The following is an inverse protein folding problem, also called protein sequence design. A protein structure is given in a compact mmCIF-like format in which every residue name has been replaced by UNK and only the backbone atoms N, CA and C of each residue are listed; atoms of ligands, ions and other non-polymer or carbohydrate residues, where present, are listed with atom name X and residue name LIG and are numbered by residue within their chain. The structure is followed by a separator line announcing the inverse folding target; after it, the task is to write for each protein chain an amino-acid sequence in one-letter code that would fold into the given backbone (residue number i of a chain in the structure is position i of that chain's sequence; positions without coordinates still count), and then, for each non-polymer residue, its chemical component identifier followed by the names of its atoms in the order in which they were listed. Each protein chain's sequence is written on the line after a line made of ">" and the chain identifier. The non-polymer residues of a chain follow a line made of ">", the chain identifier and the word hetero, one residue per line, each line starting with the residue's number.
data_IF_054349042693
#
_entry.id   IF_054349042693
#
_cell.length_a   1.000
_cell.length_b   1.000
_cell.length_c   1.000
_cell.angle_alpha   90.00
_cell.angle_beta   90.00
_cell.angle_gamma   90.00
#
_symmetry.space_group_name_H-M   'P 1'
#
loop_
_entity.id
_entity.type
_entity.pdbx_description
1 polymer ?
#
# COMPACT_ATOMS: atom_id res chain seq x y z
N UNK A 1 20.39 -11.28 15.97
CA UNK A 1 19.17 -10.99 15.05
C UNK A 1 19.27 -9.52 14.61
N UNK A 2 19.15 -8.66 14.73
CA UNK A 2 19.71 -7.40 15.01
C UNK A 2 20.91 -7.03 14.14
N UNK A 3 22.12 -7.71 14.30
CA UNK A 3 23.35 -7.44 13.79
C UNK A 3 23.45 -7.09 12.84
N UNK A 4 22.57 -8.02 11.66
CA UNK A 4 22.81 -7.07 10.00
C UNK A 4 22.47 -5.88 10.33
N UNK A 5 21.69 -5.40 10.98
CA UNK A 5 20.83 -4.20 11.11
C UNK A 5 21.67 -3.18 11.81
N UNK A 6 22.35 -3.56 12.80
CA UNK A 6 23.34 -2.77 13.97
C UNK A 6 24.23 -1.70 13.30
N UNK A 7 23.83 -0.30 13.38
CA UNK A 7 24.95 0.65 12.51
C UNK A 7 24.50 1.09 11.07
N UNK A 8 23.35 0.42 10.44
CA UNK A 8 23.52 0.23 9.29
C UNK A 8 22.48 1.53 8.77
N UNK A 9 22.84 2.32 7.46
CA UNK A 9 21.92 2.97 6.83
C UNK A 9 20.36 1.67 6.35
N UNK A 10 19.40 2.25 6.34
CA UNK A 10 18.11 1.41 6.35
C UNK A 10 17.21 2.46 5.10
N UNK A 11 16.79 1.04 4.13
CA UNK A 11 15.92 1.48 4.08
C UNK A 11 14.31 0.45 3.40
N UNK A 12 13.21 0.61 3.38
CA UNK A 12 12.17 0.13 4.27
C UNK A 12 11.41 -0.51 2.89
N UNK A 13 11.08 -1.60 2.69
CA UNK A 13 10.21 -1.58 1.85
C UNK A 13 8.86 -2.55 2.17
N UNK A 14 7.66 -2.17 2.67
CA UNK A 14 6.89 -2.59 3.32
C UNK A 14 5.76 -3.28 2.30
N UNK A 15 4.43 -3.74 3.26
CA UNK A 15 3.66 -4.65 2.44
C UNK A 15 2.20 -4.51 3.28
N UNK A 16 1.49 -5.45 2.72
CA UNK A 16 -0.37 -4.99 3.50
C UNK A 16 0.01 -6.21 4.60
N UNK A 17 0.60 -6.55 5.23
CA UNK A 17 1.19 -7.19 6.27
C UNK A 17 1.26 -6.31 7.62
N UNK A 18 1.85 -5.20 7.18
CA UNK A 18 2.06 -4.25 8.20
C UNK A 18 1.09 -3.06 8.57
N UNK A 19 0.32 -3.15 8.03
CA UNK A 19 -1.10 -2.76 8.49
C UNK A 19 -2.14 -3.79 8.79
N UNK A 20 -1.76 -5.33 9.12
CA UNK A 20 -3.07 -5.71 9.76
C UNK A 20 -3.84 -5.48 11.08
N UNK A 21 -1.90 -4.96 11.75
CA UNK A 21 -2.78 -4.88 13.41
C UNK A 21 -3.72 -3.40 13.77
N UNK A 22 -3.44 -2.32 12.24
CA UNK A 22 -4.02 -1.40 12.16
C UNK A 22 -5.54 -1.44 11.94
N UNK A 23 -6.50 -2.70 11.82
CA UNK A 23 -7.56 -3.63 11.02
C UNK A 23 -7.44 -3.22 9.98
N UNK A 24 -6.28 -3.41 9.08
CA UNK A 24 -6.45 -3.01 7.48
C UNK A 24 -6.00 -5.00 7.00
N UNK A 25 -7.15 -5.43 6.60
CA UNK A 25 -7.14 -6.68 6.51
C UNK A 25 -5.62 -6.81 5.27
N UNK A 26 -4.75 -7.83 4.82
CA UNK A 26 -4.34 -8.32 3.97
C UNK A 26 -4.86 -9.07 2.95
N UNK A 27 -3.83 -9.40 1.53
CA UNK A 27 -4.04 -10.07 0.55
C UNK A 27 -4.41 -11.72 0.65
N UNK A 28 -2.92 -11.53 1.66
CA UNK A 28 -2.17 -12.92 1.30
C UNK A 28 -1.64 -13.87 2.59
N UNK A 29 -1.80 -13.61 3.92
CA UNK A 29 -1.49 -13.55 4.81
C UNK A 29 -2.69 -15.09 5.66
N UNK A 30 -1.69 -15.43 6.39
CA UNK A 30 -2.54 -16.64 7.21
C UNK A 30 -4.58 -16.21 7.52
N UNK A 31 -4.65 -17.32 6.78
CA UNK A 31 -6.45 -17.07 6.94
C UNK A 31 -6.87 -16.22 5.81
N UNK A 32 -6.19 -15.53 4.74
CA UNK A 32 -7.11 -14.39 4.31
C UNK A 32 -7.98 -15.08 3.06
N UNK A 33 -9.09 -14.99 2.54
CA UNK A 33 -9.50 -15.52 1.83
C UNK A 33 -9.37 -15.10 0.44
N UNK A 34 -9.52 -16.02 -0.72
CA UNK A 34 -9.44 -15.70 -1.80
C UNK A 34 -9.88 -14.58 -2.59
N UNK A 35 -9.13 -13.56 -2.98
CA UNK A 35 -9.68 -12.67 -3.31
C UNK A 35 -8.81 -12.12 -5.09
N UNK A 36 -10.03 -12.12 -6.14
CA UNK A 36 -10.05 -11.35 -7.30
C UNK A 36 -10.34 -10.12 -7.66
N UNK A 37 -9.43 -9.04 -7.48
CA UNK A 37 -8.80 -7.73 -7.60
C UNK A 37 -9.96 -7.41 -8.98
N UNK A 38 -10.36 -6.47 -8.89
CA UNK A 38 -10.68 -5.74 -10.36
C UNK A 38 -9.14 -5.67 -10.90
N UNK A 39 -8.93 -5.73 -12.33
CA UNK A 39 -8.02 -5.48 -12.79
C UNK A 39 -8.24 -4.07 -13.39
N UNK A 40 -7.39 -3.30 -14.04
CA UNK A 40 -6.86 -2.00 -14.98
C UNK A 40 -8.09 -2.49 -15.98
N UNK A 41 -7.53 -3.07 -17.23
CA UNK A 41 -8.27 -3.62 -18.24
C UNK A 41 -9.63 -3.41 -18.19
N UNK A 42 -10.35 -4.52 -16.91
CA UNK A 42 -11.28 -4.48 -16.79
C UNK A 42 -12.21 -3.33 -16.19
N UNK A 43 -11.62 -2.26 -15.72
CA UNK A 43 -12.21 -0.91 -15.12
C UNK A 43 -12.02 0.07 -15.99
N UNK A 44 -11.25 -0.08 -17.54
CA UNK A 44 -11.63 0.80 -18.31
C UNK A 44 -12.27 0.70 -19.54
N UNK A 45 -13.38 -1.01 -19.47
CA UNK A 45 -14.28 -1.55 -20.32
C UNK A 45 -15.26 -0.72 -20.43
N UNK A 46 -15.71 0.04 -19.23
CA UNK A 46 -16.98 0.92 -19.51
C UNK A 46 -17.47 1.30 -18.27
N UNK A 47 -18.33 1.96 -18.15
CA UNK A 47 -19.92 2.71 -17.04
C UNK A 47 -19.74 1.69 -15.77
N UNK A 48 -20.32 0.13 -16.26
CA UNK A 48 -20.99 -0.98 -15.47
C UNK A 48 -19.48 -1.55 -14.70
N UNK A 49 -17.91 -1.57 -15.34
CA UNK A 49 -17.42 -1.77 -14.50
C UNK A 49 -16.86 -0.56 -13.38
N UNK A 50 -16.86 0.63 -13.65
CA UNK A 50 -16.33 2.08 -13.47
C UNK A 50 -17.67 2.17 -11.90
N UNK A 51 -18.86 1.46 -12.29
CA UNK A 51 -19.88 1.93 -11.15
C UNK A 51 -20.15 0.58 -10.06
N UNK A 52 -19.61 -0.65 -10.91
CA UNK A 52 -19.23 -1.73 -9.98
C UNK A 52 -18.06 -1.82 -8.75
N UNK A 53 -17.15 -0.68 -9.15
CA UNK A 53 -15.64 -0.65 -8.60
C UNK A 53 -16.46 0.76 -7.60
N UNK A 54 -16.66 1.69 -8.04
CA UNK A 54 -16.71 2.84 -7.15
C UNK A 54 -17.90 2.46 -6.19
N UNK A 55 -19.04 1.61 -6.24
CA UNK A 55 -20.47 1.63 -5.29
C UNK A 55 -19.34 0.99 -4.37
N UNK A 56 -18.63 -0.09 -4.46
CA UNK A 56 -18.12 -0.91 -3.31
C UNK A 56 -16.71 -0.18 -2.73
N UNK A 57 -16.00 1.02 -3.41
CA UNK A 57 -15.38 1.65 -2.82
C UNK A 57 -15.84 2.90 -2.18
N UNK A 58 -16.77 3.01 -2.60
CA UNK A 58 -17.85 4.12 -1.73
C UNK A 58 -18.07 3.48 -0.02
N UNK A 59 -18.74 2.18 0.15
CA UNK A 59 -19.24 1.84 1.27
C UNK A 59 -17.70 1.24 2.18
N UNK A 60 -16.62 0.59 1.57
CA UNK A 60 -15.53 0.54 2.37
C UNK A 60 -14.91 1.58 2.60
N UNK A 61 -14.67 2.57 1.84
CA UNK A 61 -14.06 4.09 1.90
C UNK A 61 -14.33 4.26 3.45
N UNK A 62 -15.78 4.65 3.48
CA UNK A 62 -16.88 5.34 4.64
C UNK A 62 -15.42 4.27 5.71
N UNK A 63 -15.81 3.27 6.06
CA UNK A 63 -15.32 2.02 6.69
C UNK A 63 -13.88 2.52 7.49
N UNK A 64 -13.22 2.93 6.10
CA UNK A 64 -11.70 2.40 6.28
C UNK A 64 -10.79 3.97 7.20
N UNK A 65 -11.50 5.41 7.12
CA UNK A 65 -11.36 6.68 7.57
C UNK A 65 -11.05 5.72 8.96
N UNK A 66 -10.99 5.02 9.51
CA UNK A 66 -10.57 4.88 11.13
C UNK A 66 -9.18 4.00 11.35
N UNK A 67 -8.82 3.94 10.25
CA UNK A 67 -7.95 3.24 10.54
C UNK A 67 -6.74 3.93 10.95
N UNK A 68 -6.19 3.73 12.25
CA UNK A 68 -4.51 4.52 12.88
C UNK A 68 -3.38 3.63 12.74
N UNK A 69 -2.14 5.00 12.55
CA UNK A 69 -1.28 3.69 12.59
C UNK A 69 -0.45 3.02 13.60
N UNK A 70 -0.39 1.93 13.39
CA UNK A 70 0.30 1.25 14.38
C UNK A 70 1.71 1.24 14.96
N UNK A 71 2.14 -0.07 15.67
CA UNK A 71 3.71 -0.35 16.69
C UNK A 71 4.78 0.02 15.52
N UNK A 72 4.34 -0.86 14.42
CA UNK A 72 5.57 -1.00 13.18
C UNK A 72 5.32 0.15 12.39
N UNK A 73 4.59 0.78 12.17
CA UNK A 73 4.41 2.35 11.28
C UNK A 73 5.07 3.33 12.24
N UNK A 74 4.72 3.32 13.54
CA UNK A 74 5.65 4.30 14.69
C UNK A 74 7.33 4.42 14.42
N UNK A 75 7.16 2.87 14.80
CA UNK A 75 8.76 2.18 14.88
C UNK A 75 9.68 2.97 13.76
N UNK A 76 9.31 2.41 13.02
CA UNK A 76 10.07 3.03 11.42
C UNK A 76 9.70 4.37 11.17
N UNK A 77 8.91 5.32 11.82
CA UNK A 77 8.94 6.89 11.70
C UNK A 77 10.10 6.99 12.74
N UNK A 78 10.44 6.54 14.32
CA UNK A 78 10.96 6.91 14.67
C UNK A 78 12.50 6.44 14.20
N UNK A 79 12.98 5.89 13.36
CA UNK A 79 13.84 5.24 13.01
C UNK A 79 14.39 6.57 11.86
N UNK A 80 13.13 7.21 10.76
CA UNK A 80 13.45 8.04 10.18
C UNK A 80 14.05 9.30 10.82
N UNK A 81 13.20 9.72 11.96
CA UNK A 81 13.42 10.63 12.97
C UNK A 81 14.98 10.62 13.73
N UNK A 82 15.59 9.61 13.79
CA UNK A 82 16.95 9.19 14.17
C UNK A 82 17.86 9.35 13.54
N UNK A 83 17.06 9.29 12.42
CA UNK A 83 18.51 9.21 10.84
C UNK A 83 18.91 8.13 10.57
N UNK A 84 17.98 6.98 11.08
CA UNK A 84 18.72 5.51 10.34
C UNK A 84 17.69 4.90 9.46
N UNK A 85 16.86 5.41 9.00
CA UNK A 85 15.82 5.18 7.99
C UNK A 85 15.85 6.21 6.97
N UNK A 86 16.66 5.82 5.86
CA UNK A 86 16.85 7.18 4.66
C UNK A 86 15.49 6.69 3.95
N UNK A 87 14.93 6.05 3.51
CA UNK A 87 14.05 5.85 2.76
C UNK A 87 12.68 4.81 3.11
N UNK A 88 11.68 5.32 2.25
CA UNK A 88 10.29 4.07 2.71
C UNK A 88 9.73 4.15 1.46
N UNK A 89 9.48 2.65 0.95
CA UNK A 89 9.01 1.62 -0.31
C UNK A 89 7.55 1.40 0.33
N UNK A 90 6.73 1.40 0.16
CA UNK A 90 5.38 1.25 0.66
C UNK A 90 4.54 0.76 -1.00
N UNK A 91 4.08 -0.69 -1.07
CA UNK A 91 2.86 -1.02 -1.23
C UNK A 91 1.96 -0.92 -1.02
N UNK A 92 1.69 -0.40 -0.07
CA UNK A 92 0.10 -0.08 0.51
C UNK A 92 -0.06 1.57 -0.13
N UNK A 93 -1.69 1.02 -0.27
CA UNK A 93 -2.16 2.81 -0.72
C UNK A 93 -3.18 3.21 0.89
N UNK A 94 -2.94 2.59 1.92
CA UNK A 94 -3.77 3.04 3.01
C UNK A 94 -3.33 4.33 3.58
N UNK A 95 -1.99 4.36 3.29
CA UNK A 95 -1.75 5.96 3.76
C UNK A 95 -1.07 5.92 5.42
N UNK A 96 -1.20 5.37 5.88
CA UNK A 96 -0.83 4.77 7.60
C UNK A 96 0.50 5.19 7.89
N UNK A 97 1.60 5.49 6.48
CA UNK A 97 3.50 5.93 6.65
C UNK A 97 3.33 7.41 7.09
N UNK A 98 2.14 8.06 5.92
CA UNK A 98 2.55 9.71 5.96
C UNK A 98 1.82 10.15 7.36
N UNK A 99 0.46 9.62 7.77
CA UNK A 99 -0.31 9.28 9.19
C UNK A 99 0.52 9.39 10.43
N UNK A 100 1.79 8.30 10.56
CA UNK A 100 2.70 7.88 11.32
C UNK A 100 3.72 8.82 11.32
N UNK A 101 4.11 10.01 10.79
CA UNK A 101 4.83 11.35 10.00
C UNK A 101 6.11 11.03 9.64
N UNK A 102 6.01 10.07 8.69
CA UNK A 102 7.06 9.82 7.52
C UNK A 102 7.02 11.04 6.60
N UNK A 103 8.08 11.69 6.10
CA UNK A 103 8.62 12.47 5.11
C UNK A 103 8.78 12.32 3.67
N UNK A 104 9.54 11.27 3.86
CA UNK A 104 10.08 10.52 2.39
C UNK A 104 9.41 9.12 2.18
N UNK A 105 8.46 9.09 1.81
CA UNK A 105 7.50 7.99 1.68
C UNK A 105 7.38 7.63 -0.10
N UNK A 106 7.64 6.61 -0.87
CA UNK A 106 7.37 6.29 -2.18
C UNK A 106 6.16 5.17 -2.15
N UNK A 107 4.94 5.35 -2.47
CA UNK A 107 3.65 5.14 -2.73
C UNK A 107 3.90 4.46 -3.43
N UNK A 108 4.57 3.17 -3.90
CA UNK A 108 4.91 2.71 -4.95
C UNK A 108 3.46 1.97 -5.96
N UNK A 109 2.19 2.04 -5.16
CA UNK A 109 1.35 1.45 -5.66
C UNK A 109 0.52 2.17 -5.35
N UNK A 110 0.56 4.09 -5.28
CA UNK A 110 -0.19 5.01 -5.38
C UNK A 110 -1.06 5.19 -3.94
N UNK A 111 -2.15 6.29 -3.97
CA UNK A 111 -2.98 6.54 -2.90
C UNK A 111 -4.22 6.36 -2.70
N UNK A 112 -4.86 5.53 -1.95
CA UNK A 112 -6.28 5.44 -2.27
C UNK A 112 -7.48 6.81 -1.78
N UNK A 113 -6.81 7.63 -0.89
CA UNK A 113 -7.06 9.27 -0.45
C UNK A 113 -7.27 10.09 -1.87
N UNK A 114 -6.51 9.51 -2.87
CA UNK A 114 -6.84 10.34 -3.92
C UNK A 114 -7.01 10.11 -5.11
N UNK A 115 -7.35 11.04 -5.94
CA UNK A 115 -8.52 10.51 -7.27
C UNK A 115 -8.11 10.90 -8.20
N UNK A 116 -7.84 10.24 -9.48
CA UNK A 116 -6.87 11.00 -11.17
C UNK A 116 -8.21 10.58 -12.05
N UNK A 117 -7.72 11.84 -12.94
CA UNK A 117 -9.01 11.39 -13.90
C UNK A 117 -7.89 10.99 -15.46
N UNK A 118 -8.49 10.16 -15.70
CA UNK A 118 -7.93 9.52 -16.98
C UNK A 118 -8.01 10.22 -18.16
N UNK A 119 -8.90 11.10 -18.60
CA UNK A 119 -9.09 12.35 -19.47
C UNK A 119 -8.18 13.40 -19.48
N UNK A 120 -7.87 14.04 -18.01
CA UNK A 120 -6.95 14.90 -18.12
C UNK A 120 -6.06 15.15 -17.39
N UNK A 121 -5.77 13.93 -16.79
CA UNK A 121 -5.31 13.41 -15.37
C UNK A 121 -4.97 14.56 -14.08
N UNK A 122 -5.69 15.24 -14.00
CA UNK A 122 -6.37 16.41 -12.30
C UNK A 122 -6.47 14.87 -11.34
N UNK A 123 -5.53 15.32 -10.38
CA UNK A 123 -6.00 14.89 -9.09
C UNK A 123 -6.45 15.67 -7.94
N UNK A 124 -7.44 15.05 -7.30
CA UNK A 124 -8.31 15.74 -6.58
C UNK A 124 -8.64 14.78 -5.66
N UNK A 125 -8.56 14.89 -3.79
CA UNK A 125 -9.04 14.32 -2.94
C UNK A 125 -9.88 13.58 -2.29
N UNK A 126 -10.19 12.29 -2.56
CA UNK A 126 -10.68 11.23 -2.64
C UNK A 126 -12.17 11.61 -1.07
N UNK A 127 -12.17 12.30 -0.45
CA UNK A 127 -12.89 13.14 0.32
C UNK A 127 -13.80 13.60 -0.62
N UNK A 128 -13.27 14.31 -1.31
CA UNK A 128 -14.13 15.44 -2.39
C UNK A 128 -14.74 14.44 -3.26
N UNK A 129 -14.57 13.48 -4.05
CA UNK A 129 -15.76 12.45 -4.89
C UNK A 129 -16.19 11.67 -3.92
N UNK A 130 -16.20 11.43 -2.49
CA UNK A 130 -17.43 10.63 -1.50
C UNK A 130 -18.27 11.75 -1.12
N UNK A 131 -18.09 13.17 -0.94
CA UNK A 131 -19.11 14.01 -0.93
C UNK A 131 -20.24 13.58 -1.91
N UNK A 132 -19.53 13.86 -3.13
CA UNK A 132 -20.28 14.09 -4.81
C UNK A 132 -21.12 12.61 -4.71
N UNK A 133 -20.47 11.26 -4.40
CA UNK A 133 -21.24 9.69 -4.33
C UNK A 133 -22.28 10.23 -3.82
N UNK A 134 -22.04 10.58 -2.24
CA UNK A 134 -23.27 10.74 -0.81
C UNK A 134 -23.91 11.69 -1.56
N UNK A 135 -24.23 12.60 -2.13
CA UNK A 135 -25.05 13.29 -2.95
C UNK A 135 -25.92 13.01 -3.74
N UNK A 136 -25.42 12.07 -4.85
CA UNK A 136 -25.67 11.35 -6.04
C UNK A 136 -26.40 10.34 -5.24
N UNK A 137 -25.83 9.76 -4.38
CA UNK A 137 -26.54 8.13 -3.78
C UNK A 137 -26.86 8.38 -2.48
N UNK A 138 -27.98 9.07 -2.21
CA UNK A 138 -28.52 8.85 -0.81
C UNK A 138 -28.74 7.57 -0.31
N UNK A 139 -28.60 7.35 1.04
CA UNK A 139 -29.02 6.28 1.70
C UNK A 139 -27.76 5.08 1.58
N UNK A 140 -27.11 5.17 0.18
CA UNK A 140 -26.53 4.16 -0.66
C UNK A 140 -25.14 3.52 0.43
N UNK A 141 -25.01 4.03 1.47
CA UNK A 141 -23.57 3.96 2.57
C UNK A 141 -24.35 3.20 3.79
N UNK A 142 -25.79 3.16 3.86
CA UNK A 142 -26.43 1.79 5.11
C UNK A 142 -26.24 0.33 4.51
N UNK A 143 -25.77 0.35 3.88
CA UNK A 143 -25.87 -1.21 3.23
C UNK A 143 -24.70 -2.29 3.92
N UNK A 144 -24.95 -3.50 4.38
CA UNK A 144 -23.85 -3.52 5.05
C UNK A 144 -22.61 -4.77 4.47
N UNK A 145 -21.99 -4.29 4.66
CA UNK A 145 -20.73 -5.16 4.13
C UNK A 145 -19.33 -5.68 4.61
N UNK A 146 -18.47 -6.43 4.03
CA UNK A 146 -16.92 -6.83 4.39
C UNK A 146 -16.39 -6.14 3.84
N UNK A 147 -15.28 -5.40 4.51
CA UNK A 147 -14.25 -4.71 3.78
C UNK A 147 -12.83 -5.54 3.57
N UNK A 148 -12.08 -4.65 1.84
CA UNK A 148 -10.99 -5.26 1.43
C UNK A 148 -9.37 -4.19 1.96
N UNK A 149 -8.12 -4.95 1.67
CA UNK A 149 -7.55 -4.07 2.15
C UNK A 149 -7.47 -2.54 1.16
N UNK A 150 -8.09 -2.70 -0.14
CA UNK A 150 -7.83 -1.45 -0.98
C UNK A 150 -9.73 -0.76 -0.73
N UNK A 151 -10.00 -0.72 0.62
CA UNK A 151 -11.53 -0.30 0.87
C UNK A 151 -12.42 -0.71 -0.54
N UNK A 152 -12.29 -1.92 -1.23
CA UNK A 152 -13.44 -2.42 -1.46
C UNK A 152 -14.17 -3.96 -0.64
N UNK A 153 -15.18 -3.68 -1.31
CA UNK A 153 -16.57 -4.13 -0.56
C UNK A 153 -17.59 -4.91 -1.31
N UNK A 154 -18.04 -6.50 -0.47
CA UNK A 154 -18.69 -7.12 -1.63
C UNK A 154 -20.38 -6.53 -1.64
N UNK A 155 -20.87 -6.17 -2.96
CA UNK A 155 -22.28 -5.59 -2.94
C UNK A 155 -23.05 -6.47 -3.69
N UNK A 156 -24.14 -6.88 -3.04
CA UNK A 156 -25.73 -7.16 -3.77
C UNK A 156 -25.27 -6.52 -5.21
N UNK A 157 -25.65 -7.52 -6.60
CA UNK A 157 -25.52 -6.75 -7.94
C UNK A 157 -26.30 -6.16 -8.18
N UNK A 158 -27.52 -5.92 -7.65
CA UNK A 158 -28.39 -4.95 -7.67
C UNK A 158 -28.47 -3.57 -6.78
N UNK A 159 -27.65 -3.67 -6.03
CA UNK A 159 -27.28 -2.22 -4.84
C UNK A 159 -26.77 -1.83 -6.62
N UNK A 160 -25.43 -2.26 -6.78
CA UNK A 160 -24.51 -2.40 -7.50
C UNK A 160 -24.83 -1.29 -8.79
N UNK A 161 -26.02 -1.52 -9.24
CA UNK A 161 -26.62 -0.80 -10.47
C UNK A 161 -27.26 0.21 -10.86
N UNK A 162 -27.80 0.40 -9.16
CA UNK A 162 -28.42 1.55 -8.97
C UNK A 162 -27.62 2.54 -8.41
N UNK A 163 -26.31 2.23 -8.72
CA UNK A 163 -25.22 3.53 -7.92
C UNK A 163 -24.79 4.75 -9.12
N UNK A 164 -25.07 5.45 -9.01
CA UNK A 164 -24.70 6.61 -9.43
C UNK A 164 -23.55 7.15 -9.89
N UNK A 165 -22.58 7.58 -10.97
CA UNK A 165 -21.29 7.66 -11.28
C UNK A 165 -21.11 8.99 -11.30
N UNK A 166 -19.93 10.16 -10.73
CA UNK A 166 -19.42 10.86 -10.88
C UNK A 166 -18.12 11.24 -11.63
N UNK A 167 -18.11 12.16 -12.55
CA UNK A 167 -17.33 12.47 -13.37
C UNK A 167 -16.47 13.80 -13.28
N UNK A 168 -15.57 13.82 -13.77
CA UNK A 168 -14.58 14.78 -13.65
C UNK A 168 -15.01 16.09 -13.69
N UNK A 169 -14.76 17.18 -13.00
CA UNK A 169 -15.30 18.49 -12.82
C UNK A 169 -14.56 19.24 -13.97
N UNK A 170 -13.54 19.32 -14.25
CA UNK A 170 -12.96 19.70 -15.03
C UNK A 170 -13.04 19.41 -16.75
N UNK A 171 -13.03 18.21 -17.17
CA UNK A 171 -13.07 17.44 -18.37
C UNK A 171 -14.46 16.77 -18.69
N UNK A 172 -15.26 16.35 -17.62
CA UNK A 172 -16.25 15.19 -18.07
C UNK A 172 -15.46 14.00 -17.93
N UNK A 173 -14.20 13.48 -17.71
CA UNK A 173 -13.66 12.24 -18.03
C UNK A 173 -13.54 11.27 -17.03
N UNK A 174 -13.98 10.00 -17.31
CA UNK A 174 -13.56 8.71 -16.29
C UNK A 174 -12.76 9.18 -14.71
N UNK A 175 -13.29 9.08 -13.65
CA UNK A 175 -12.77 9.00 -12.57
C UNK A 175 -12.04 7.98 -11.75
N UNK A 176 -10.85 8.00 -11.64
CA UNK A 176 -10.41 6.25 -11.20
C UNK A 176 -9.46 6.54 -9.49
N UNK A 177 -9.36 5.89 -8.76
CA UNK A 177 -8.46 6.07 -7.56
C UNK A 177 -7.13 6.12 -8.54
N UNK A 178 -6.16 7.23 -7.77
CA UNK A 178 -4.93 7.18 -7.95
C UNK A 178 -4.30 6.04 -7.33
N UNK A 179 -4.54 4.62 -7.77
CA UNK A 179 -3.45 3.43 -7.15
C UNK A 179 -3.66 2.77 -8.11
N UNK A 180 -2.64 2.16 -8.26
CA UNK A 180 -1.71 0.95 -9.58
C UNK A 180 -3.04 -0.31 -9.12
N UNK A 181 -3.69 -0.38 -10.19
CA UNK A 181 -4.61 -1.75 -10.16
C UNK A 181 -3.70 -2.77 -10.99
N UNK A 182 -4.29 -4.15 -10.72
CA UNK A 182 -3.80 -5.57 -11.37
C UNK A 182 -3.75 -5.34 -12.47
N UNK A 183 -2.16 -5.48 -13.05
CA UNK A 183 -2.49 -5.47 -14.45
C UNK A 183 -1.85 -4.36 -15.08
N UNK A 184 -1.93 -3.01 -14.46
CA UNK A 184 -1.38 -1.75 -14.46
C UNK A 184 -0.22 -1.54 -14.10
N UNK A 185 0.34 -0.44 -14.76
CA UNK A 185 2.40 -0.08 -15.08
C UNK A 185 2.52 0.16 -13.77
N UNK A 186 3.38 0.68 -12.72
CA UNK A 186 3.80 1.56 -11.62
C UNK A 186 4.71 2.17 -12.25
N UNK A 187 4.29 3.88 -12.58
CA UNK A 187 4.59 4.96 -12.87
C UNK A 187 6.33 4.75 -12.89
N UNK A 188 6.84 5.08 -14.20
CA UNK A 188 8.44 4.72 -13.92
C UNK A 188 9.25 5.80 -12.92
N UNK A 189 8.79 7.19 -13.13
CA UNK A 189 9.30 7.92 -11.99
C UNK A 189 9.61 7.37 -10.50
N UNK A 190 8.39 6.88 -10.22
CA UNK A 190 8.22 6.12 -8.83
C UNK A 190 9.34 4.77 -8.87
N UNK A 191 9.27 3.93 -9.71
CA UNK A 191 10.11 2.60 -9.77
C UNK A 191 11.18 3.34 -10.04
N UNK A 192 11.84 4.53 -10.38
CA UNK A 192 13.48 4.81 -10.45
C UNK A 192 13.77 5.34 -8.98
N UNK A 193 12.90 6.44 -8.69
CA UNK A 193 13.28 6.48 -7.08
C UNK A 193 13.31 5.34 -5.89
N UNK A 194 12.39 4.67 -6.58
CA UNK A 194 12.18 3.19 -5.49
C UNK A 194 14.18 2.59 -5.72
N UNK A 195 14.19 2.41 -6.52
CA UNK A 195 15.72 1.69 -7.06
C UNK A 195 16.95 2.73 -6.72
N UNK A 196 16.61 3.99 -7.17
CA UNK A 196 17.72 4.98 -6.23
C UNK A 196 18.24 4.78 -4.98
N UNK A 197 16.54 4.77 -3.72
CA UNK A 197 16.97 4.55 -2.72
C UNK A 197 17.27 3.43 -2.37
N UNK A 198 17.81 1.83 -2.94
CA UNK A 198 18.10 1.23 -2.71
C UNK A 198 19.42 0.96 -3.48
N UNK A 199 19.84 1.77 -4.18
CA UNK A 199 21.08 1.96 -5.10
C UNK A 199 22.07 2.50 -4.05
N UNK A 200 21.46 3.33 -3.37
CA UNK A 200 22.26 4.38 -2.26
C UNK A 200 22.87 3.37 -0.65
N UNK A 201 22.08 2.10 -0.96
CA UNK A 201 22.29 1.52 0.36
C UNK A 201 23.78 0.90 0.12
N UNK A 202 24.55 0.22 -1.21
CA UNK A 202 25.52 -0.41 -1.35
C UNK A 202 26.55 0.33 -1.22
N UNK A 203 26.89 1.82 -1.36
CA UNK A 203 27.87 2.57 -1.16
C UNK A 203 28.17 3.21 0.47
N UNK A 204 27.34 2.79 0.91
CA UNK A 204 26.82 3.22 2.32
C UNK A 204 27.07 2.39 3.11
N UNK A 205 26.97 1.02 3.13
CA UNK A 205 27.61 0.13 3.49
C UNK A 205 25.76 -0.25 4.13
N UNK A 206 24.61 0.11 4.02
CA UNK A 206 23.32 0.13 4.21
C UNK A 206 22.58 -1.56 4.19
N UNK A 207 21.47 -1.74 4.63
CA UNK A 207 20.94 -2.41 4.47
C UNK A 207 18.77 -2.52 4.24
N UNK A 208 18.62 -3.61 3.26
CA UNK A 208 16.91 -3.51 3.03
C UNK A 208 16.49 -4.28 4.01
N UNK A 209 15.34 -3.58 4.44
CA UNK A 209 14.38 -4.20 5.34
C UNK A 209 13.31 -4.34 5.18
N UNK A 210 12.68 -5.48 4.67
CA UNK A 210 11.22 -5.84 4.19
C UNK A 210 10.03 -5.81 5.20
N UNK A 211 9.26 -5.38 5.71
CA UNK A 211 8.22 -5.82 6.44
C UNK A 211 7.03 -6.30 6.06
N UNK A 212 5.98 -7.01 6.24
CA UNK A 212 5.09 -7.26 6.21
C UNK A 212 4.27 -7.30 4.85
N UNK A 213 5.53 -7.80 4.07
CA UNK A 213 5.35 -8.25 2.51
C UNK A 213 5.45 -9.57 2.52
N UNK A 214 4.85 -10.42 1.36
CA UNK A 214 4.57 -11.99 1.07
C UNK A 214 5.47 -11.70 -0.21
N UNK A 215 5.75 -10.56 -0.98
CA UNK A 215 6.89 -10.44 -2.04
C UNK A 215 6.30 -11.19 -3.42
N UNK A 216 5.02 -11.81 -3.18
CA UNK A 216 4.05 -12.57 -4.32
C UNK A 216 3.85 -11.94 -5.70
N UNK A 217 3.99 -10.43 -5.55
CA UNK A 217 3.91 -9.31 -7.16
C UNK A 217 5.04 -8.99 -7.46
N UNK A 218 5.50 -8.86 -8.57
CA UNK A 218 7.07 -8.26 -8.94
C UNK A 218 7.29 -7.10 -8.90
N UNK A 219 6.21 -6.14 -8.17
CA UNK A 219 6.60 -4.77 -8.17
C UNK A 219 7.29 -4.54 -7.14
N UNK A 220 7.39 -5.60 -5.65
CA UNK A 220 7.75 -4.69 -5.11
C UNK A 220 9.03 -6.39 -4.66
N UNK A 221 9.16 -7.76 -5.14
CA UNK A 221 10.27 -8.74 -5.27
C UNK A 221 11.23 -8.22 -5.53
N UNK A 222 10.93 -7.20 -7.07
CA UNK A 222 12.25 -6.52 -7.89
C UNK A 222 13.30 -5.91 -7.14
N UNK A 223 12.77 -5.12 -6.29
CA UNK A 223 14.02 -4.82 -5.24
C UNK A 223 14.83 -5.25 -4.30
N UNK A 224 14.09 -6.29 -3.86
CA UNK A 224 14.56 -7.39 -2.95
C UNK A 224 15.84 -8.59 -3.86
N UNK A 225 15.24 -9.00 -5.24
CA UNK A 225 16.37 -9.00 -5.93
C UNK A 225 17.62 -8.44 -6.39
N UNK A 226 17.18 -6.92 -6.49
CA UNK A 226 18.21 -5.86 -6.70
C UNK A 226 19.22 -5.39 -5.84
N UNK A 227 18.21 -5.23 -4.69
CA UNK A 227 19.63 -5.30 -3.34
C UNK A 227 20.37 -6.41 -3.37
N UNK A 228 20.00 -7.92 -3.46
CA UNK A 228 20.66 -8.67 -3.24
C UNK A 228 21.48 -9.17 -4.45
N UNK A 229 21.55 -8.56 -5.59
CA UNK A 229 22.20 -8.75 -6.93
C UNK A 229 23.75 -7.58 -6.59
N UNK A 230 23.04 -6.37 -5.92
CA UNK A 230 23.87 -5.39 -5.27
C UNK A 230 24.77 -5.43 -4.25
N UNK A 231 25.01 -7.32 -3.50
CA UNK A 231 25.69 -7.45 -2.01
C UNK A 231 24.87 -6.65 -1.13
N UNK A 232 23.56 -6.03 -1.16
CA UNK A 232 22.93 -5.16 -0.26
C UNK A 232 22.34 -6.55 0.77
N UNK A 233 22.39 -6.47 1.97
CA UNK A 233 21.79 -7.18 3.10
C UNK A 233 20.32 -7.54 3.36
N UNK A 234 19.64 -8.31 2.93
CA UNK A 234 18.00 -8.21 3.09
C UNK A 234 17.91 -8.91 4.26
N UNK A 235 16.77 -7.73 5.02
CA UNK A 235 16.30 -8.45 6.48
C UNK A 235 14.82 -8.40 5.87
N UNK A 236 14.28 -9.71 6.20
CA UNK A 236 12.37 -9.65 5.97
C UNK A 236 12.10 -9.98 7.10
N UNK A 237 11.00 -9.18 7.88
CA UNK A 237 10.46 -9.35 8.96
C UNK A 237 8.75 -9.67 8.30
N UNK A 238 8.30 -10.70 8.63
CA UNK A 238 6.90 -11.16 7.87
C UNK A 238 6.30 -12.46 8.59
N UNK A 239 5.07 -12.36 8.84
CA UNK A 239 4.45 -13.87 8.81
C UNK A 239 4.25 -14.70 7.65
N UNK A 240 4.78 -15.38 7.77
CA UNK A 240 4.32 -16.87 6.93
C UNK A 240 5.74 -16.49 5.63
N UNK A 241 6.05 -17.67 5.04
CA UNK A 241 6.72 -17.54 3.44
C UNK A 241 6.60 -16.40 2.42
N UNK A 242 7.62 -15.71 2.30
CA UNK A 242 8.01 -14.43 1.10
C UNK A 242 8.55 -15.22 -0.40
N UNK A 243 8.02 -14.58 -1.07
CA UNK A 243 8.70 -14.91 -2.32
C UNK A 243 10.40 -14.10 -2.45
N UNK A 244 10.56 -13.36 -1.34
CA UNK A 244 11.98 -13.30 -0.94
C UNK A 244 12.84 -14.08 -0.43
N UNK A 245 12.55 -14.75 0.15
CA UNK A 245 13.17 -15.59 1.19
C UNK A 245 14.55 -16.47 0.58
N UNK A 246 14.31 -16.57 -0.24
CA UNK A 246 16.23 -17.16 -1.18
C UNK A 246 16.85 -16.03 -1.28
N UNK A 247 16.36 -14.80 -1.47
CA UNK A 247 17.56 -13.24 -1.32
C UNK A 247 17.75 -13.08 -0.02
N UNK A 248 17.14 -13.37 1.27
CA UNK A 248 16.98 -12.92 2.53
C UNK A 248 18.69 -12.96 3.28
N UNK A 249 19.48 -12.23 3.42
CA UNK A 249 20.44 -12.59 4.67
C UNK A 249 19.84 -12.62 6.46
N UNK A 250 18.62 -12.42 6.64
CA UNK A 250 17.93 -12.70 7.87
C UNK A 250 16.33 -12.92 7.77
N UNK A 251 15.69 -14.00 8.09
CA UNK A 251 14.35 -14.10 8.07
C UNK A 251 13.75 -13.88 9.51
N UNK A 252 12.96 -13.06 9.56
CA UNK A 252 12.05 -13.11 11.13
C UNK A 252 10.37 -13.58 10.46
N UNK A 253 10.11 -14.79 11.24
CA UNK A 253 8.87 -14.88 10.98
C UNK A 253 8.29 -14.59 11.92
N UNK A 254 7.70 -13.41 12.24
CA UNK A 254 6.75 -12.72 13.39
C UNK A 254 6.44 -11.72 12.51
N UNK A 255 5.42 -10.74 13.87
CA UNK A 255 4.52 -9.56 13.82
C UNK A 255 5.29 -8.47 13.34
N UNK A 256 5.48 -7.60 12.53
CA UNK A 256 5.92 -6.35 12.10
C UNK A 256 5.96 -5.50 13.81
N UNK A 257 4.60 -5.67 14.33
CA UNK A 257 4.18 -4.53 15.12
C UNK A 257 5.38 -4.91 16.69
N UNK A 258 5.34 -6.27 16.52
CA UNK A 258 6.06 -6.71 17.81
C UNK A 258 7.86 -7.07 17.83
N UNK A 259 7.96 -7.06 16.30
CA UNK A 259 9.50 -6.57 16.12
C UNK A 259 10.13 -5.19 15.85
N UNK A 260 9.63 -4.51 15.25
CA UNK A 260 9.92 -3.60 14.72
C UNK A 260 10.44 -2.45 15.99
N UNK A 261 9.54 -2.14 16.71
CA UNK A 261 9.92 -1.70 18.18
C UNK A 261 11.18 -1.84 19.05
N UNK A 262 11.67 -2.95 18.40
CA UNK A 262 12.76 -3.82 19.44
C UNK A 262 14.08 -3.59 18.36
N UNK A 263 14.00 -2.84 16.66
CA UNK A 263 15.17 -2.86 16.05
C UNK A 263 14.99 -0.93 16.77
N UNK A 264 14.03 0.09 17.38
CA UNK A 264 14.67 1.19 17.31
C UNK A 264 14.70 1.16 18.60
N UNK A 265 15.11 0.31 19.46
CA UNK A 265 15.25 0.00 21.09
C UNK A 265 17.00 -0.10 20.56
N UNK A 266 17.21 -1.06 19.76
CA UNK A 266 18.35 -1.87 19.68
C UNK A 266 19.26 -0.17 18.62
N UNK A 267 18.74 0.56 17.69
CA UNK A 267 19.56 1.60 17.59
C UNK A 267 19.61 2.51 17.79
N UNK A 268 18.86 2.87 19.57
CA UNK A 268 19.19 4.26 20.27
C UNK A 268 20.36 3.43 21.16
#
# INVERSE_FOLDING_TARGET
>A
MFDVLADRPLVALTGAGLSTDSGIPDYRGPGSPDRTPMTYQEFVTGEDAQRRYWARSHVGWARMAHAAPNAGHRALAALEGAGVLHGLITQNVDGLHSDAGHRAVIDLHGRIDTVVCLGCTRRTPRAALQERFAALNPGFADAAVEIRPDGDAELDPALVDGFELAWCTACGGVLKPDVVFFGENVPRDRVTRAYALVDAMAPSGGALLVAGSSLTVMSGLRFVRHAHKLGVPVVIVNRGTTRGDEFATVLVDAGCSDVLPALVTAAA
#
